data_IF_856285003479
#
_entry.id   IF_856285003479
#
_cell.length_a   1.000
_cell.length_b   1.000
_cell.length_c   1.000
_cell.angle_alpha   90.00
_cell.angle_beta   90.00
_cell.angle_gamma   90.00
#
_symmetry.space_group_name_H-M   'P 1'
#
loop_
_entity.id
_entity.type
_entity.pdbx_description
1 polymer ?
#
# COMPACT_ATOMS: atom_id res chain seq x y z
N UNK A 1 6.76 8.09 15.85
CA UNK A 1 7.68 6.72 16.38
C UNK A 1 8.01 6.10 15.70
N UNK A 2 9.01 5.79 15.23
CA UNK A 2 9.79 4.22 14.71
C UNK A 2 10.00 3.05 14.81
N UNK A 3 9.16 2.12 14.53
CA UNK A 3 9.60 0.94 15.58
C UNK A 3 9.91 -0.42 14.94
N UNK A 4 10.42 -1.39 15.12
CA UNK A 4 10.97 -2.37 14.14
C UNK A 4 10.06 -3.27 14.58
N UNK A 5 9.48 -4.13 13.38
CA UNK A 5 8.99 -4.99 13.97
C UNK A 5 9.72 -6.21 13.34
N UNK A 6 10.76 -6.45 12.34
CA UNK A 6 11.28 -7.03 11.92
C UNK A 6 12.22 -6.54 11.19
N UNK A 7 13.46 -7.62 11.00
CA UNK A 7 14.73 -7.18 9.71
C UNK A 7 14.09 -6.72 8.64
N UNK A 8 13.85 -5.31 8.00
CA UNK A 8 13.46 -5.04 6.66
C UNK A 8 12.19 -4.40 7.35
N UNK A 9 11.51 -4.33 8.54
CA UNK A 9 10.05 -4.15 8.32
C UNK A 9 9.59 -3.11 9.33
N UNK A 10 9.77 -1.43 9.26
CA UNK A 10 9.29 -0.95 9.89
C UNK A 10 8.36 -0.25 9.99
N UNK A 11 7.58 0.21 11.03
CA UNK A 11 6.19 0.81 11.14
C UNK A 11 6.30 2.13 11.79
N UNK A 12 6.30 3.32 11.55
CA UNK A 12 6.30 4.95 11.57
C UNK A 12 4.74 4.96 12.15
N UNK A 13 5.06 5.79 12.77
CA UNK A 13 3.22 6.25 13.79
C UNK A 13 3.52 7.44 14.29
N UNK A 14 2.40 8.26 13.26
CA UNK A 14 2.91 10.08 13.24
C UNK A 14 1.33 10.30 14.24
N UNK A 15 1.03 10.06 15.37
CA UNK A 15 0.13 10.62 16.42
C UNK A 15 -0.14 11.66 16.22
N UNK A 16 -1.57 12.19 15.84
CA UNK A 16 -2.04 13.46 15.58
C UNK A 16 -3.44 13.12 15.69
N UNK A 17 -3.83 14.55 15.97
CA UNK A 17 -5.87 14.82 16.43
C UNK A 17 -6.31 15.30 15.39
N UNK A 18 -5.16 16.23 14.29
CA UNK A 18 -5.54 17.15 13.68
C UNK A 18 -6.77 16.69 12.32
N UNK A 19 -6.53 15.05 11.71
CA UNK A 19 -7.37 14.97 11.58
C UNK A 19 -8.18 13.69 11.88
N UNK A 20 -9.66 13.73 11.19
CA UNK A 20 -10.94 12.96 11.58
C UNK A 20 -10.20 11.82 10.51
N UNK A 21 -10.01 10.70 10.15
CA UNK A 21 -9.62 9.71 9.11
C UNK A 21 -8.09 9.28 9.52
N UNK A 22 -7.97 8.03 9.97
CA UNK A 22 -6.60 7.19 9.83
C UNK A 22 -6.14 7.02 8.57
N UNK A 23 -5.02 7.05 7.83
CA UNK A 23 -4.30 6.76 7.03
C UNK A 23 -3.53 5.50 7.01
N UNK A 24 -3.72 4.93 6.38
CA UNK A 24 -2.25 3.58 6.21
C UNK A 24 -1.45 3.72 4.97
N UNK A 25 -0.36 3.67 5.02
CA UNK A 25 0.39 3.59 4.07
C UNK A 25 1.32 2.17 4.38
N UNK A 26 1.50 0.79 3.44
CA UNK A 26 2.84 0.18 3.17
C UNK A 26 3.42 0.76 2.00
N UNK A 27 4.58 0.94 2.34
CA UNK A 27 5.41 0.83 1.22
C UNK A 27 6.83 0.43 0.95
N UNK A 28 6.39 -0.59 -0.17
CA UNK A 28 7.70 -1.66 -0.82
C UNK A 28 8.70 -0.76 -1.24
N UNK A 29 10.10 -0.59 -0.62
CA UNK A 29 10.99 -0.22 -1.58
C UNK A 29 11.93 -1.50 -1.90
N UNK A 30 12.38 -1.18 -3.08
CA UNK A 30 13.48 -2.46 -3.77
C UNK A 30 14.69 -1.65 -5.01
N UNK A 31 15.45 -1.93 -5.14
CA UNK A 31 16.16 -1.27 -6.11
C UNK A 31 15.55 -1.25 -7.17
N UNK A 32 15.43 -0.26 -8.60
CA UNK A 32 15.35 -0.13 -9.88
C UNK A 32 15.61 -0.63 -10.62
N UNK A 33 14.99 -1.58 -11.30
CA UNK A 33 15.50 -2.51 -12.07
C UNK A 33 14.71 -2.60 -13.19
N UNK A 34 14.96 -2.37 -14.47
CA UNK A 34 13.73 -2.31 -15.28
C UNK A 34 12.99 -3.55 -15.83
N UNK A 35 14.06 -4.16 -15.47
CA UNK A 35 13.36 -5.64 -15.85
C UNK A 35 12.25 -5.90 -15.26
N UNK A 36 12.02 -5.39 -13.82
CA UNK A 36 10.99 -5.71 -12.35
C UNK A 36 10.25 -4.56 -12.98
N UNK A 37 10.28 -3.51 -13.54
CA UNK A 37 9.31 -2.61 -13.50
C UNK A 37 8.05 -2.57 -14.26
N UNK A 38 7.54 -3.03 -15.25
CA UNK A 38 6.30 -3.41 -15.67
C UNK A 38 5.50 -4.73 -14.67
N UNK A 39 6.40 -5.17 -14.33
CA UNK A 39 5.99 -6.67 -13.17
C UNK A 39 4.96 -5.90 -12.33
N UNK A 40 5.69 -5.07 -11.25
CA UNK A 40 4.78 -3.69 -10.52
C UNK A 40 3.89 -3.70 -10.35
N UNK A 41 4.21 -2.76 -11.57
CA UNK A 41 2.63 -2.28 -12.28
C UNK A 41 1.67 -3.19 -12.36
N UNK A 42 2.15 -4.14 -13.08
CA UNK A 42 0.63 -5.05 -13.39
C UNK A 42 0.90 -5.97 -11.89
N UNK A 43 1.40 -5.74 -11.42
CA UNK A 43 1.31 -6.56 -9.65
C UNK A 43 0.19 -5.80 -9.03
N UNK A 44 0.22 -4.08 -8.96
CA UNK A 44 -0.41 -3.44 -8.30
C UNK A 44 -2.31 -3.46 -8.56
N UNK A 45 -2.70 -3.46 -10.61
CA UNK A 45 -3.73 -3.63 -10.74
C UNK A 45 -4.10 -5.15 -10.41
N UNK A 46 -3.67 -6.09 -10.33
CA UNK A 46 -4.05 -7.26 -9.83
C UNK A 46 -4.44 -7.21 -8.20
N UNK A 47 -3.52 -6.55 -7.52
CA UNK A 47 -3.56 -6.75 -6.46
C UNK A 47 -4.73 -5.76 -5.32
N UNK A 48 -5.05 -4.90 -6.88
CA UNK A 48 -6.50 -3.72 -6.19
C UNK A 48 -7.65 -4.33 -6.19
N UNK A 49 -7.94 -5.35 -7.48
CA UNK A 49 -8.71 -5.89 -7.95
C UNK A 49 -9.55 -6.82 -6.97
N UNK A 50 -8.71 -7.99 -6.68
CA UNK A 50 -9.48 -8.80 -5.77
C UNK A 50 -8.07 -9.57 -4.55
N UNK A 51 -8.86 -10.46 -3.91
CA UNK A 51 -7.51 -11.15 -3.12
C UNK A 51 -8.47 -12.52 -2.85
N UNK A 52 -7.40 -13.17 -2.55
CA UNK A 52 -7.89 -14.95 -2.34
C UNK A 52 -9.75 -14.65 -1.09
N UNK A 53 -9.26 -14.06 -0.28
CA UNK A 53 -10.76 -13.85 0.41
C UNK A 53 -11.83 -13.08 0.01
N UNK A 54 -11.68 -12.24 -0.96
CA UNK A 54 -12.80 -11.05 -1.91
C UNK A 54 -12.08 -11.46 -3.53
N UNK A 55 -12.72 -12.37 -4.09
CA UNK A 55 -11.88 -12.97 -5.03
C UNK A 55 -13.04 -12.27 -6.16
N UNK A 56 -13.90 -11.33 -6.13
CA UNK A 56 -14.59 -10.47 -7.38
C UNK A 56 -15.03 -8.57 -6.83
N UNK A 57 -14.35 -7.68 -7.68
CA UNK A 57 -14.33 -6.54 -7.34
C UNK A 57 -15.20 -5.83 -6.30
N UNK A 58 -16.73 -6.91 -7.27
CA UNK A 58 -17.71 -6.32 -6.00
C UNK A 58 -17.53 -7.12 -4.26
N UNK A 59 -17.02 -7.87 -4.45
CA UNK A 59 -16.96 -8.31 -3.01
C UNK A 59 -15.56 -7.84 -2.38
N UNK A 60 -14.98 -6.86 -2.85
CA UNK A 60 -13.85 -6.35 -2.50
C UNK A 60 -14.60 -4.78 -1.91
N UNK A 61 -15.83 -4.05 -2.99
CA UNK A 61 -16.25 -2.97 -2.99
C UNK A 61 -17.16 -3.25 -1.66
N UNK A 62 -17.94 -3.85 -1.32
CA UNK A 62 -18.84 -4.69 -0.20
C UNK A 62 -18.06 -4.27 0.84
N UNK A 63 -16.77 -5.06 1.14
CA UNK A 63 -16.13 -5.03 2.58
C UNK A 63 -15.59 -3.47 2.63
N UNK A 64 -14.97 -3.15 1.82
CA UNK A 64 -14.69 -1.27 1.92
C UNK A 64 -15.85 -0.29 2.45
N UNK A 65 -17.10 -0.73 2.07
CA UNK A 65 -18.36 -0.35 2.52
C UNK A 65 -18.44 -0.73 4.23
N UNK A 66 -18.58 -1.99 3.98
CA UNK A 66 -18.60 -2.32 5.62
C UNK A 66 -17.42 -1.02 6.88
N UNK A 67 -16.10 -1.45 5.81
CA UNK A 67 -15.67 -0.43 6.64
C UNK A 67 -15.38 1.15 6.56
N UNK A 68 -16.74 1.31 7.27
CA UNK A 68 -17.22 2.52 6.87
C UNK A 68 -16.89 3.39 6.06
N UNK A 69 -17.03 2.97 4.87
CA UNK A 69 -16.83 3.24 3.34
C UNK A 69 -15.32 3.65 3.05
N UNK A 70 -14.58 2.69 4.00
CA UNK A 70 -12.75 3.42 4.00
C UNK A 70 -12.29 3.07 1.75
N UNK A 71 -11.40 4.05 1.63
CA UNK A 71 -10.70 4.29 0.51
C UNK A 71 -9.50 3.34 0.27
N UNK A 72 -9.28 2.92 -0.74
CA UNK A 72 -8.37 1.46 -0.99
C UNK A 72 -8.16 1.95 -2.35
N UNK A 73 -6.53 1.52 -2.53
CA UNK A 73 -5.57 1.62 -3.89
C UNK A 73 -4.42 1.63 -3.96
N UNK A 74 -3.78 1.36 -4.85
CA UNK A 74 -2.11 0.57 -5.44
C UNK A 74 -1.92 1.62 -5.55
N UNK A 75 -0.36 1.97 -5.67
CA UNK A 75 0.16 2.98 -6.26
C UNK A 75 2.06 2.65 -6.80
N UNK A 76 2.40 2.67 -7.37
CA UNK A 76 3.38 2.52 -8.35
C UNK A 76 3.93 3.68 -8.60
N UNK A 77 5.72 4.07 -8.00
CA UNK A 77 6.28 5.59 -8.27
C UNK A 77 7.68 4.84 -8.44
N UNK A 78 8.39 5.10 -9.57
CA UNK A 78 10.03 5.76 -9.26
C UNK A 78 10.37 7.01 -8.45
N UNK A 79 11.30 6.67 -7.26
CA UNK A 79 11.65 7.69 -6.98
C UNK A 79 12.92 7.91 -6.85
N UNK A 80 13.20 8.68 -7.39
CA UNK A 80 15.48 8.93 -7.34
C UNK A 80 15.53 9.12 -6.30
N UNK A 81 16.32 8.51 -5.25
CA UNK A 81 16.68 9.23 -3.98
C UNK A 81 18.08 9.25 -4.19
N UNK A 82 18.60 10.61 -4.71
CA UNK A 82 19.92 11.21 -4.58
C UNK A 82 20.57 10.47 -3.27
N UNK A 83 21.03 9.71 -3.38
CA UNK A 83 22.33 9.81 -2.08
C UNK A 83 23.54 10.67 -2.57
N UNK A 84 23.34 11.76 -2.35
CA UNK A 84 25.04 12.83 -2.05
C UNK A 84 25.79 12.31 -0.99
#
# INVERSE_FOLDING_TARGET
>A
MAISLQSGVNLTVIPTEKFKTVRLFFHFSTEHQKKIAAKRTLLTSLLETNSLHYPSQTQLSEKLADLYGASFGLNVGKKEIFIK
#
